data_IF_254268365537
#
_entry.id   IF_254268365537
#
_cell.length_a   1.000
_cell.length_b   1.000
_cell.length_c   1.000
_cell.angle_alpha   90.00
_cell.angle_beta   90.00
_cell.angle_gamma   90.00
#
_symmetry.space_group_name_H-M   'P 1'
#
loop_
_entity.id
_entity.type
_entity.pdbx_description
1 polymer ?
#
# COMPACT_ATOMS: atom_id res chain seq x y z
N UNK A 1 31.79 12.87 8.90
CA UNK A 1 31.01 11.85 8.32
C UNK A 1 29.90 11.28 8.91
N UNK A 2 28.56 11.44 8.33
CA UNK A 2 27.51 10.94 9.45
C UNK A 2 27.65 9.27 9.41
N UNK A 3 27.61 9.08 10.52
CA UNK A 3 27.51 7.47 11.12
C UNK A 3 26.26 7.11 10.36
N UNK A 4 26.09 6.68 8.77
CA UNK A 4 24.78 6.08 9.11
C UNK A 4 23.72 4.94 9.51
N UNK A 5 22.74 4.53 10.08
CA UNK A 5 22.45 3.35 10.40
C UNK A 5 22.40 2.15 10.33
N UNK A 6 22.85 1.09 10.45
CA UNK A 6 23.07 0.08 9.60
C UNK A 6 21.98 -0.55 9.29
N UNK A 7 22.09 -1.50 8.14
CA UNK A 7 20.81 -1.68 7.36
C UNK A 7 20.01 -2.86 8.38
N UNK A 8 20.41 -3.54 9.58
CA UNK A 8 20.10 -4.07 10.66
C UNK A 8 19.68 -3.34 11.35
N UNK A 9 19.76 -2.37 11.64
CA UNK A 9 18.87 -1.23 12.48
C UNK A 9 18.15 -0.50 12.32
N UNK A 10 18.40 -0.35 11.20
CA UNK A 10 17.08 0.29 10.05
C UNK A 10 15.88 -0.85 10.03
N UNK A 11 15.89 -1.78 9.73
CA UNK A 11 14.65 -3.26 9.56
C UNK A 11 14.50 -3.40 11.03
N UNK A 12 15.20 -3.14 11.96
CA UNK A 12 15.03 -3.70 13.48
C UNK A 12 13.76 -2.18 13.98
N UNK A 13 14.40 -1.37 13.62
CA UNK A 13 13.09 0.06 13.87
C UNK A 13 12.13 -0.41 12.90
N UNK A 14 11.97 -0.37 12.11
CA UNK A 14 10.85 -0.73 11.11
C UNK A 14 10.02 -1.59 11.73
N UNK A 15 10.35 -2.52 12.10
CA UNK A 15 9.73 -4.12 12.89
C UNK A 15 8.91 -3.63 13.68
N UNK A 16 9.42 -2.40 14.74
CA UNK A 16 8.60 -1.72 15.63
C UNK A 16 7.86 -0.79 15.43
N UNK A 17 8.13 -0.02 14.28
CA UNK A 17 7.44 1.41 14.23
C UNK A 17 6.90 1.41 13.08
N UNK A 18 6.82 0.28 12.00
CA UNK A 18 5.40 0.36 10.79
C UNK A 18 4.51 0.93 10.99
N UNK A 19 3.84 1.71 10.50
CA UNK A 19 2.55 2.22 10.81
C UNK A 19 2.17 1.46 9.75
N UNK A 20 0.74 1.14 10.12
CA UNK A 20 -0.58 0.27 9.55
C UNK A 20 -1.10 1.16 8.27
N UNK A 21 -1.31 0.25 7.30
CA UNK A 21 -1.57 0.52 6.14
C UNK A 21 -2.26 0.18 5.10
N UNK A 22 -3.60 -0.11 4.83
CA UNK A 22 -4.13 -0.97 4.62
C UNK A 22 -3.78 -1.91 2.57
N UNK A 23 -2.92 -1.09 2.22
CA UNK A 23 -1.76 -1.67 0.72
C UNK A 23 -0.64 -2.17 0.75
N UNK A 24 -0.36 -2.54 2.62
CA UNK A 24 0.79 -3.07 3.46
C UNK A 24 0.48 -4.12 4.29
N UNK A 25 1.81 -4.91 4.23
CA UNK A 25 1.76 -6.00 5.07
C UNK A 25 2.46 -5.77 6.02
N UNK A 26 2.04 -5.70 7.05
CA UNK A 26 3.08 -5.49 8.00
C UNK A 26 4.32 -6.59 8.76
N UNK A 27 4.85 -5.95 9.20
CA UNK A 27 5.82 -6.97 9.69
C UNK A 27 5.68 -8.58 10.17
N UNK A 28 4.48 -8.05 11.16
CA UNK A 28 3.98 -9.57 12.13
C UNK A 28 3.71 -10.73 10.67
N UNK A 29 2.40 -9.97 9.60
CA UNK A 29 1.84 -10.49 8.83
C UNK A 29 2.74 -10.87 8.00
N UNK A 30 3.85 -10.55 7.53
CA UNK A 30 4.97 -10.79 6.20
C UNK A 30 6.05 -11.96 7.27
N UNK A 31 5.90 -12.10 8.55
CA UNK A 31 6.51 -13.39 9.77
C UNK A 31 5.76 -14.22 9.25
N UNK A 32 4.48 -14.03 9.60
CA UNK A 32 3.60 -15.35 8.87
C UNK A 32 3.30 -15.87 7.77
N UNK A 33 3.84 -15.51 6.58
CA UNK A 33 4.18 -15.90 5.39
C UNK A 33 3.08 -14.95 4.66
N UNK A 34 2.40 -13.92 4.70
CA UNK A 34 1.75 -13.17 4.27
C UNK A 34 2.26 -12.58 2.90
N UNK A 35 2.09 -12.42 1.95
CA UNK A 35 2.43 -11.76 0.94
C UNK A 35 1.72 -10.49 0.00
N UNK A 36 2.31 -9.40 0.01
CA UNK A 36 1.80 -8.00 -0.67
C UNK A 36 0.89 -8.73 -2.04
N UNK A 37 0.12 -8.04 -2.41
CA UNK A 37 -0.68 -8.39 -3.59
C UNK A 37 0.12 -6.96 -4.76
N UNK A 38 0.20 -7.38 -5.55
CA UNK A 38 0.76 -6.43 -6.35
C UNK A 38 -0.32 -5.59 -7.69
N UNK A 39 -1.54 -5.83 -6.90
CA UNK A 39 -2.68 -4.65 -7.67
C UNK A 39 -2.90 -3.97 -6.48
N UNK A 40 -2.59 -3.85 -5.23
CA UNK A 40 -2.99 -3.54 -3.94
C UNK A 40 -1.83 -2.21 -3.92
N UNK A 41 -0.73 -2.70 -4.18
CA UNK A 41 0.48 -2.36 -3.86
C UNK A 41 0.79 -1.10 -5.56
N UNK A 42 0.46 -1.54 -6.40
CA UNK A 42 0.51 -0.67 -7.34
C UNK A 42 -0.36 0.65 -7.71
N UNK A 43 -1.73 0.13 -6.92
CA UNK A 43 -2.72 1.21 -6.73
C UNK A 43 -2.64 2.27 -5.87
N UNK A 44 -2.01 1.77 -4.67
CA UNK A 44 -1.47 2.60 -3.70
C UNK A 44 -0.82 3.73 -4.19
N UNK A 45 0.21 3.55 -5.15
CA UNK A 45 1.52 3.87 -5.36
C UNK A 45 1.22 4.71 -6.34
N UNK A 46 0.06 4.66 -7.00
CA UNK A 46 -0.22 5.64 -8.09
C UNK A 46 -0.99 6.83 -7.44
N UNK A 47 -1.66 6.35 -6.27
CA UNK A 47 -2.58 7.51 -5.59
C UNK A 47 -1.73 8.34 -4.96
N UNK A 48 -0.59 7.57 -4.20
CA UNK A 48 0.72 8.76 -3.15
C UNK A 48 1.40 9.38 -4.15
N UNK A 49 1.66 9.32 -5.10
CA UNK A 49 2.52 10.36 -6.24
C UNK A 49 2.07 11.20 -6.19
N UNK A 50 0.72 11.81 -6.03
CA UNK A 50 -0.04 13.36 -6.13
C UNK A 50 -0.68 13.48 -4.36
N UNK A 51 -0.71 12.40 -3.22
CA UNK A 51 -1.35 12.90 -2.82
C UNK A 51 -0.78 12.18 -1.37
N UNK A 52 -1.69 12.66 -0.17
CA UNK A 52 -0.86 12.54 1.56
C UNK A 52 -2.07 10.97 1.66
N UNK A 53 -0.87 10.39 3.00
CA UNK A 53 -1.70 8.94 3.23
C UNK A 53 -2.89 8.74 3.80
N UNK A 54 -3.35 10.60 4.83
CA UNK A 54 -4.47 10.46 5.11
C UNK A 54 -5.81 10.43 4.35
N UNK A 55 -5.47 11.45 2.85
CA UNK A 55 -6.51 11.51 2.19
C UNK A 55 -6.94 9.98 1.05
N UNK A 56 -5.53 9.09 1.08
CA UNK A 56 -5.81 7.90 0.18
C UNK A 56 -6.49 6.82 0.89
N UNK A 57 -6.22 6.94 2.21
CA UNK A 57 -6.71 5.55 2.88
C UNK A 57 -8.21 5.36 2.80
N UNK A 58 -8.97 6.22 2.44
CA UNK A 58 -10.30 5.81 2.16
C UNK A 58 -10.67 5.64 0.54
N UNK A 59 -9.78 7.00 -0.61
CA UNK A 59 -9.73 6.17 -1.68
C UNK A 59 -9.64 4.57 -1.85
N UNK A 60 -8.53 4.50 -1.43
CA UNK A 60 -8.05 2.99 -1.72
C UNK A 60 -9.00 1.95 -1.01
N UNK A 61 -9.48 2.36 0.43
CA UNK A 61 -10.90 1.40 0.33
C UNK A 61 -12.03 1.01 -0.76
N UNK A 62 -13.05 2.28 -0.82
CA UNK A 62 -13.69 1.94 -1.88
C UNK A 62 -13.00 1.64 -3.41
N UNK A 63 -12.15 1.76 -3.60
CA UNK A 63 -11.47 1.40 -4.66
C UNK A 63 -10.98 0.14 -4.95
N UNK A 64 -10.86 -0.27 -3.87
CA UNK A 64 -10.89 -1.85 -3.88
C UNK A 64 -11.61 -3.09 -3.63
N UNK A 65 -12.56 -2.14 -3.04
CA UNK A 65 -14.07 -3.13 -3.05
C UNK A 65 -14.71 -2.65 -3.70
N UNK A 66 -14.98 -1.90 -4.83
CA UNK A 66 -15.61 -1.70 -6.16
C UNK A 66 -14.93 -2.68 -7.16
N UNK A 67 -13.68 -2.69 -7.33
CA UNK A 67 -12.77 -3.59 -8.37
C UNK A 67 -11.77 -4.33 -7.66
N UNK A 68 -11.73 -5.36 -6.76
CA UNK A 68 -11.51 -6.13 -5.95
C UNK A 68 -10.06 -6.74 -6.57
N UNK A 69 -10.08 -6.85 -8.07
CA UNK A 69 -8.95 -7.28 -9.17
C UNK A 69 -8.89 -6.14 -10.17
N UNK A 70 -7.57 -6.31 -10.32
CA UNK A 70 -7.13 -5.59 -11.65
C UNK A 70 -7.64 -5.98 -13.48
N UNK A 71 -8.49 -7.12 -13.00
CA UNK A 71 -9.03 -7.34 -14.04
C UNK A 71 -10.83 -6.80 -14.33
N UNK A 72 -11.05 -6.51 -12.86
CA UNK A 72 -12.45 -5.67 -12.53
C UNK A 72 -12.19 -4.41 -12.99
N UNK A 73 -11.05 -3.78 -12.78
CA UNK A 73 -10.36 -2.51 -12.90
C UNK A 73 -10.75 -2.29 -14.63
N UNK A 74 -10.35 -3.39 -15.67
CA UNK A 74 -10.09 -3.06 -16.64
C UNK A 74 -11.20 -3.37 -17.53
N UNK A 75 -12.08 -3.87 -17.09
CA UNK A 75 -13.47 -3.97 -17.52
C UNK A 75 -15.25 -2.80 -16.86
N UNK A 76 -13.80 -2.15 -16.23
CA UNK A 76 -15.06 -0.76 -15.97
C UNK A 76 -14.88 0.20 -16.97
N UNK A 77 -16.00 0.87 -16.85
CA UNK A 77 -15.76 2.25 -17.96
C UNK A 77 -15.20 3.26 -17.35
N UNK A 78 -14.35 4.05 -18.22
CA UNK A 78 -13.35 5.32 -17.57
C UNK A 78 -14.81 6.62 -16.55
N UNK A 79 -15.65 6.09 -17.25
CA UNK A 79 -16.79 7.49 -16.53
C UNK A 79 -16.83 7.02 -14.67
N UNK A 80 -16.84 5.22 -14.39
CA UNK A 80 -17.16 4.96 -13.11
C UNK A 80 -15.40 5.03 -12.83
N UNK A 81 -14.09 5.24 -13.05
CA UNK A 81 -13.37 5.64 -12.75
C UNK A 81 -12.75 7.07 -12.44
N UNK A 82 -13.59 7.83 -12.95
CA UNK A 82 -13.66 9.30 -13.06
C UNK A 82 -14.13 9.91 -11.68
N UNK A 83 -15.20 9.13 -11.47
CA UNK A 83 -16.40 9.74 -10.80
C UNK A 83 -16.27 9.89 -9.12
#
# INVERSE_FOLDING_TARGET
MCDAPSVSSLLEWYDRNAREMPWRIGPADRKAGSKPDPYRVWLSEVMLQQTTVAAVKKYFLRFVERWPTVVDLATADDADVMA
#
